data_IF_158259104986
#
_entry.id   IF_158259104986
#
_cell.length_a   1.000
_cell.length_b   1.000
_cell.length_c   1.000
_cell.angle_alpha   90.00
_cell.angle_beta   90.00
_cell.angle_gamma   90.00
#
_symmetry.space_group_name_H-M   'P 1'
#
loop_
_entity.id
_entity.type
_entity.pdbx_description
1 polymer ?
#
# COMPACT_ATOMS: atom_id res chain seq x y z
N UNK A 1 -3.11 21.56 -4.64
CA UNK A 1 -3.64 20.29 -4.67
C UNK A 1 -3.39 19.70 -3.47
N UNK A 2 -3.83 19.01 -3.21
CA UNK A 2 -3.11 17.98 -1.75
C UNK A 2 -2.98 16.47 -1.92
N UNK A 3 -2.21 15.77 -1.59
CA UNK A 3 -1.40 14.61 -2.08
C UNK A 3 -1.82 13.94 -0.93
N UNK A 4 -2.08 12.15 -1.40
CA UNK A 4 -2.20 11.42 -0.31
C UNK A 4 -0.93 10.10 -0.90
N UNK A 5 -0.17 9.34 0.37
CA UNK A 5 0.67 8.12 -0.03
C UNK A 5 0.27 7.22 0.59
N UNK A 6 -0.23 5.70 -0.12
CA UNK A 6 -0.35 4.74 0.28
C UNK A 6 0.53 3.88 -0.60
N UNK A 7 0.86 2.72 0.61
CA UNK A 7 2.11 1.76 0.56
C UNK A 7 1.43 0.36 0.94
N UNK A 8 2.34 -0.40 -0.24
CA UNK A 8 2.47 -1.92 0.08
C UNK A 8 3.01 -2.85 -0.89
N UNK A 9 2.81 -4.09 -0.33
CA UNK A 9 3.51 -5.01 -1.42
C UNK A 9 2.59 -5.20 -2.82
N UNK A 10 1.21 -5.76 -2.29
CA UNK A 10 0.04 -5.79 -3.47
C UNK A 10 0.72 -6.64 -4.43
N UNK A 11 0.79 -7.28 -3.79
CA UNK A 11 0.83 -8.74 -4.76
C UNK A 11 -0.20 -9.23 -5.31
N UNK A 12 -1.08 -10.26 -4.91
CA UNK A 12 -2.34 -10.44 -5.69
C UNK A 12 -3.28 -9.45 -5.17
N UNK A 13 -3.92 -8.60 -6.17
CA UNK A 13 -5.11 -8.04 -5.53
C UNK A 13 -6.23 -8.45 -5.32
N UNK A 14 -7.03 -7.88 -3.91
CA UNK A 14 -7.82 -8.51 -3.66
C UNK A 14 -8.81 -6.95 -3.31
N UNK A 15 -9.96 -7.55 -3.02
CA UNK A 15 -11.01 -6.29 -2.65
C UNK A 15 -10.73 -5.60 -1.19
N UNK A 16 -9.75 -6.12 -0.30
CA UNK A 16 -9.04 -5.29 0.84
C UNK A 16 -8.09 -4.44 0.22
N UNK A 17 -7.47 -4.35 -0.70
CA UNK A 17 -6.29 -3.47 -1.05
C UNK A 17 -7.65 -2.16 -2.25
N UNK A 18 -8.72 -2.73 -2.85
CA UNK A 18 -9.23 -1.64 -3.51
C UNK A 18 -9.75 -0.95 -2.49
N UNK A 19 -10.46 -1.33 -1.14
CA UNK A 19 -11.09 -0.44 0.03
C UNK A 19 -10.06 0.11 0.61
N UNK A 20 -8.76 -0.24 0.98
CA UNK A 20 -7.37 0.62 1.18
C UNK A 20 -7.27 1.92 0.19
N UNK A 21 -6.80 1.82 -0.66
CA UNK A 21 -6.98 2.29 -2.01
C UNK A 21 -7.70 3.84 -2.37
N UNK A 22 -8.84 3.48 -2.13
CA UNK A 22 -10.23 4.39 -2.54
C UNK A 22 -10.17 4.97 -1.41
N UNK A 23 -10.35 4.08 0.15
CA UNK A 23 -10.71 5.22 1.19
C UNK A 23 -9.06 6.39 1.38
N UNK A 24 -8.11 5.84 0.94
CA UNK A 24 -7.13 6.96 0.92
C UNK A 24 -6.80 7.77 -0.01
N UNK A 25 -7.22 7.49 -1.27
CA UNK A 25 -7.67 8.31 -2.34
C UNK A 25 -8.83 9.36 -2.22
N UNK A 26 -10.07 9.28 -1.10
CA UNK A 26 -10.96 9.94 -0.61
C UNK A 26 -10.49 11.01 0.13
N UNK A 27 -8.96 10.68 0.74
CA UNK A 27 -8.30 12.05 1.48
C UNK A 27 -7.82 12.62 0.88
N UNK A 28 -7.07 13.31 -0.17
CA UNK A 28 -6.79 14.24 -0.75
C UNK A 28 -7.13 14.43 -2.18
N UNK A 29 -7.01 15.35 -2.75
CA UNK A 29 -6.68 15.28 -4.50
C UNK A 29 -6.22 14.29 -5.01
N UNK A 30 -4.92 13.68 -5.23
CA UNK A 30 -4.33 13.29 -5.54
C UNK A 30 -3.72 11.75 -5.24
N UNK A 31 -3.81 10.26 -4.94
CA UNK A 31 -3.71 9.90 -4.67
C UNK A 31 -2.12 8.88 -5.34
N UNK A 32 -0.87 8.91 -4.77
CA UNK A 32 0.39 8.30 -4.86
C UNK A 32 0.71 6.81 -3.86
N UNK A 33 0.89 6.01 -4.85
CA UNK A 33 1.11 4.37 -4.14
C UNK A 33 2.33 4.00 -4.70
N UNK A 34 3.25 3.88 -3.67
CA UNK A 34 4.83 3.24 -3.54
C UNK A 34 4.21 1.69 -3.23
N UNK A 35 4.62 1.00 -4.02
CA UNK A 35 4.96 -0.27 -4.20
C UNK A 35 6.41 -0.86 -4.04
N UNK A 36 6.11 -1.66 -2.87
CA UNK A 36 7.14 -2.82 -2.42
C UNK A 36 8.47 -3.77 -2.86
N UNK A 37 9.64 -3.41 -3.13
CA UNK A 37 10.24 -4.17 -4.39
C UNK A 37 9.95 -5.54 -3.33
N UNK A 38 10.34 -6.70 -4.00
CA UNK A 38 10.27 -8.01 -3.55
C UNK A 38 11.72 -8.15 -2.57
N UNK A 39 12.84 -7.81 -2.81
CA UNK A 39 13.84 -7.52 -1.83
C UNK A 39 13.87 -6.59 -0.84
N UNK A 40 13.00 -5.94 -0.68
CA UNK A 40 12.51 -5.00 0.74
C UNK A 40 11.58 -5.67 1.62
N UNK A 41 10.60 -6.85 0.97
CA UNK A 41 9.94 -7.18 1.49
C UNK A 41 10.72 -8.31 2.72
N UNK A 42 10.66 -8.21 3.88
CA UNK A 42 11.49 -9.15 4.52
C UNK A 42 11.03 -9.92 5.84
N UNK A 43 9.73 -9.17 6.34
CA UNK A 43 9.02 -9.83 7.48
C UNK A 43 7.75 -10.76 7.08
N UNK A 44 7.16 -11.12 5.93
CA UNK A 44 6.90 -11.97 5.47
C UNK A 44 7.65 -12.21 4.07
N UNK A 45 5.95 -14.09 3.42
CA UNK A 45 6.86 -14.52 2.37
C UNK A 45 6.93 -13.23 1.47
N UNK A 46 7.98 -13.32 0.41
CA UNK A 46 8.39 -12.60 -0.90
C UNK A 46 7.45 -12.81 -1.90
N UNK A 47 6.69 -11.63 -2.59
CA UNK A 47 5.76 -11.62 -3.34
C UNK A 47 5.63 -12.56 -4.65
N UNK A 48 4.87 -13.37 -4.99
CA UNK A 48 4.35 -13.98 -5.77
C UNK A 48 4.69 -13.13 -7.68
N UNK A 49 4.29 -12.02 -7.73
CA UNK A 49 3.85 -11.07 -8.78
C UNK A 49 5.66 -10.39 -8.92
N UNK A 50 6.20 -10.50 -10.10
CA UNK A 50 7.32 -9.60 -10.12
C UNK A 50 6.75 -7.96 -10.19
N UNK A 51 8.35 -7.17 -9.29
CA UNK A 51 8.00 -5.79 -9.03
C UNK A 51 7.19 -5.10 -10.20
N UNK A 52 7.69 -4.87 -11.28
CA UNK A 52 7.26 -3.95 -12.23
C UNK A 52 5.95 -4.02 -12.54
N UNK A 53 5.08 -5.76 -12.42
CA UNK A 53 3.71 -5.76 -12.84
C UNK A 53 3.12 -5.63 -11.96
N UNK A 54 3.33 -5.72 -10.32
CA UNK A 54 2.70 -5.31 -9.35
C UNK A 54 2.24 -4.06 -9.44
N UNK A 55 3.60 -3.15 -9.73
CA UNK A 55 3.52 -1.62 -9.87
C UNK A 55 2.45 -1.14 -10.71
N UNK A 56 2.55 -2.19 -12.48
CA UNK A 56 1.75 -1.66 -13.47
C UNK A 56 0.48 -1.94 -12.92
N UNK A 57 -0.44 -3.23 -12.68
CA UNK A 57 -1.31 -3.54 -11.95
C UNK A 57 -2.09 -2.53 -11.12
N UNK A 58 -1.24 -1.88 -10.35
CA UNK A 58 -1.93 -0.81 -8.95
C UNK A 58 -1.65 0.47 -10.06
N UNK A 59 -0.91 0.56 -10.75
CA UNK A 59 -1.03 2.07 -11.43
C UNK A 59 -2.81 1.85 -12.26
N UNK A 60 -3.13 0.77 -12.63
CA UNK A 60 -4.00 0.76 -13.57
C UNK A 60 -5.46 1.06 -13.22
N UNK A 61 -5.38 0.55 -11.35
CA UNK A 61 -6.70 0.94 -10.55
C UNK A 61 -7.44 2.62 -10.56
N UNK A 62 -8.33 2.92 -10.94
CA UNK A 62 -8.73 3.94 -10.80
C UNK A 62 -8.72 5.32 -9.64
N UNK A 63 -8.52 4.31 -8.72
CA UNK A 63 -8.13 5.47 -7.42
C UNK A 63 -6.73 6.26 -7.32
N UNK A 64 -5.99 5.23 -8.02
CA UNK A 64 -4.74 5.36 -8.69
C UNK A 64 -4.30 6.77 -9.29
N UNK A 65 -3.67 7.49 -8.77
CA UNK A 65 -3.06 8.38 -10.00
C UNK A 65 -1.51 8.17 -10.68
N UNK A 66 -1.04 7.68 -9.85
CA UNK A 66 0.28 7.55 -9.93
C UNK A 66 1.04 6.73 -8.73
N UNK A 67 1.46 5.31 -9.36
CA UNK A 67 2.26 4.45 -8.65
C UNK A 67 3.33 3.68 -8.99
N UNK A 68 4.48 3.41 -7.72
CA UNK A 68 5.85 3.94 -7.97
C UNK A 68 6.72 3.18 -7.00
N UNK A 69 7.62 2.35 -7.44
CA UNK A 69 8.46 0.79 -6.95
C UNK A 69 9.33 1.92 -5.93
N UNK A 70 8.80 1.60 -4.64
CA UNK A 70 9.74 2.15 -3.31
C UNK A 70 11.10 1.77 -3.68
N UNK A 71 12.35 2.66 -3.04
CA UNK A 71 13.38 2.56 -2.94
C UNK A 71 14.38 1.25 -2.44
N UNK A 72 15.38 0.70 -2.73
CA UNK A 72 16.28 0.27 -2.54
C UNK A 72 16.57 0.27 -1.02
N UNK A 73 17.04 1.41 -0.50
CA UNK A 73 17.76 1.65 0.81
C UNK A 73 16.90 2.41 1.54
N UNK A 74 16.23 3.15 1.11
CA UNK A 74 15.73 4.04 2.26
C UNK A 74 13.97 4.47 1.16
N UNK A 75 13.41 4.40 2.26
CA UNK A 75 12.11 4.72 1.80
C UNK A 75 11.81 5.89 1.93
N UNK A 76 12.49 6.97 2.55
CA UNK A 76 11.69 8.35 2.06
C UNK A 76 12.20 8.61 0.97
N UNK A 77 13.03 8.18 0.41
CA UNK A 77 13.35 8.77 -0.96
C UNK A 77 12.18 8.92 -2.27
N UNK A 78 11.13 8.26 -2.29
CA UNK A 78 9.97 8.53 -2.94
C UNK A 78 8.86 9.31 -1.71
N UNK A 79 8.83 9.14 -1.20
CA UNK A 79 7.91 9.85 -0.28
C UNK A 79 8.43 11.54 -0.37
N UNK A 80 9.91 11.92 -0.53
CA UNK A 80 9.94 13.44 -0.23
C UNK A 80 9.99 13.62 -1.36
N UNK A 81 10.12 12.17 -2.75
CA UNK A 81 10.08 12.65 -4.03
C UNK A 81 8.40 13.53 -4.88
N UNK A 82 7.32 12.60 -3.96
CA UNK A 82 6.03 13.15 -4.06
C UNK A 82 5.63 14.51 -2.79
N UNK A 83 6.26 14.32 -2.05
CA UNK A 83 5.82 15.88 -0.68
C UNK A 83 4.54 15.77 -0.46
N UNK A 84 4.06 14.55 0.12
CA UNK A 84 2.53 14.38 0.23
C UNK A 84 2.03 14.94 1.28
N UNK A 85 0.36 15.22 1.60
CA UNK A 85 0.11 16.05 2.46
C UNK A 85 0.02 14.94 4.19
N UNK A 86 -0.50 13.86 3.19
CA UNK A 86 -0.60 12.59 4.23
C UNK A 86 -0.11 11.17 3.64
N UNK A 87 0.29 10.79 4.52
CA UNK A 87 0.63 9.26 4.46
C UNK A 87 -0.25 8.36 5.35
N UNK A 88 -1.26 7.42 4.10
CA UNK A 88 -2.28 6.65 5.15
C UNK A 88 -1.76 5.26 5.07
N UNK A 89 -1.98 4.79 6.43
CA UNK A 89 -1.72 3.29 6.87
C UNK A 89 -2.80 2.56 6.05
N UNK A 90 -2.32 1.21 5.75
CA UNK A 90 -3.46 0.36 5.80
C UNK A 90 -3.47 0.09 6.96
N UNK A 91 -5.01 -0.41 7.02
CA UNK A 91 -5.53 -1.28 8.74
C UNK A 91 -5.03 -1.66 9.84
N UNK A 92 -4.42 -2.78 9.08
CA UNK A 92 -3.31 -3.87 9.67
C UNK A 92 -1.61 -3.79 9.26
N UNK A 93 -1.78 -2.87 8.95
CA UNK A 93 0.33 -2.45 8.86
C UNK A 93 0.49 -2.17 10.55
N UNK A 94 1.49 -2.77 10.55
CA UNK A 94 2.08 -2.19 11.78
C UNK A 94 3.30 -1.49 12.13
N UNK A 95 3.03 -0.19 11.27
CA UNK A 95 3.73 0.69 11.00
C UNK A 95 3.02 1.59 12.62
N UNK A 96 3.63 2.09 13.65
CA UNK A 96 2.89 3.14 14.54
C UNK A 96 3.28 4.72 14.00
N UNK A 97 1.90 5.24 13.66
CA UNK A 97 1.76 6.67 13.39
C UNK A 97 2.28 7.47 13.85
N UNK A 98 2.85 7.49 15.31
CA UNK A 98 3.07 8.60 16.00
C UNK A 98 4.96 8.47 15.62
N UNK A 99 5.05 6.96 15.85
CA UNK A 99 6.46 6.97 14.96
C UNK A 99 6.90 7.46 13.66
N UNK A 100 6.24 7.36 12.92
CA UNK A 100 6.08 7.36 11.61
C UNK A 100 5.99 8.87 11.36
N UNK A 101 5.29 9.48 11.91
CA UNK A 101 4.67 11.16 12.28
C UNK A 101 6.10 12.19 12.46
N UNK A 102 6.78 10.84 13.61
CA UNK A 102 8.17 11.51 13.96
C UNK A 102 9.39 11.42 13.00
N UNK A 103 9.32 10.24 12.43
CA UNK A 103 10.45 10.36 11.52
C UNK A 103 9.97 11.07 10.18
N UNK A 104 8.83 11.20 9.74
CA UNK A 104 8.38 12.30 8.85
C UNK A 104 8.70 14.02 9.39
N UNK A 105 8.82 14.09 10.14
CA UNK A 105 9.43 15.48 10.63
C UNK A 105 10.67 15.55 10.49
N UNK A 106 11.71 14.76 11.36
CA UNK A 106 13.04 14.72 10.73
C UNK A 106 13.38 14.90 10.11
N UNK A 107 12.73 13.94 8.93
CA UNK A 107 12.89 14.49 7.12
C UNK A 107 12.61 15.78 6.70
N UNK A 108 11.93 16.33 7.77
CA UNK A 108 11.79 17.62 7.01
C UNK A 108 10.18 17.90 6.08
N UNK A 109 9.23 16.97 6.25
CA UNK A 109 8.30 16.85 5.92
C UNK A 109 7.00 17.15 6.68
N UNK A 110 6.11 18.10 6.35
CA UNK A 110 5.16 18.60 7.04
C UNK A 110 3.70 17.73 6.28
N UNK A 111 3.92 16.58 6.70
CA UNK A 111 2.99 15.32 6.37
C UNK A 111 2.08 14.89 7.87
N UNK A 112 0.95 14.58 7.40
CA UNK A 112 0.35 13.95 8.77
C UNK A 112 0.18 12.34 8.20
N UNK A 113 -0.27 11.74 9.11
CA UNK A 113 -0.40 10.28 9.33
C UNK A 113 -1.78 9.99 9.75
N UNK A 114 -2.22 8.91 8.86
CA UNK A 114 -3.97 8.48 8.58
C UNK A 114 -3.74 6.89 8.78
N UNK A 115 -4.88 6.35 9.33
CA UNK A 115 -4.74 4.61 8.89
C UNK A 115 -6.47 4.77 8.33
N UNK A 116 -6.27 3.41 7.45
CA UNK A 116 -7.60 3.45 6.60
C UNK A 116 -8.23 2.12 7.58
N UNK A 117 -9.64 2.08 7.28
CA UNK A 117 -10.46 1.35 8.13
C UNK A 117 -9.98 -0.21 7.30
N UNK A 118 -10.06 -1.22 8.26
CA UNK A 118 -10.36 -2.49 7.25
C UNK A 118 -12.15 -2.54 6.34
N UNK A 119 -11.62 -3.29 5.28
CA UNK A 119 -13.11 -3.37 4.42
C UNK A 119 -14.31 -4.74 5.75
N UNK A 120 -15.02 -4.03 5.60
CA UNK A 120 -16.08 -5.03 5.91
C UNK A 120 -16.64 -6.26 5.32
N UNK A 121 -16.11 -7.34 5.40
CA UNK A 121 -16.34 -8.76 4.61
C UNK A 121 -17.97 -8.69 4.98
N UNK A 122 -18.35 -8.78 3.75
CA UNK A 122 -20.00 -9.93 4.00
C UNK A 122 -19.99 -11.53 4.45
N UNK A 123 -18.49 -11.49 4.72
CA UNK A 123 -18.32 -12.92 5.52
C UNK A 123 -18.21 -14.04 4.56
N UNK A 124 -19.08 -14.18 3.60
CA UNK A 124 -19.31 -15.02 2.80
C UNK A 124 -18.68 -15.02 1.59
N UNK A 125 -17.34 -15.68 1.31
CA UNK A 125 -16.68 -15.94 0.12
C UNK A 125 -15.39 -15.12 -0.41
N UNK A 126 -15.71 -13.70 0.17
CA UNK A 126 -14.54 -12.07 0.26
C UNK A 126 -13.24 -13.05 0.32
N UNK A 127 -11.89 -13.13 -0.52
CA UNK A 127 -10.91 -13.36 -0.51
C UNK A 127 -10.08 -12.27 -0.13
N UNK A 128 -9.46 -11.98 1.12
CA UNK A 128 -9.48 -10.37 1.68
C UNK A 128 -7.80 -10.55 2.03
N UNK A 129 -6.97 -11.51 1.61
CA UNK A 129 -5.53 -11.63 1.96
C UNK A 129 -5.12 -12.64 0.50
N UNK A 130 -3.55 -12.04 0.11
CA UNK A 130 -3.22 -12.86 -0.79
C UNK A 130 -2.46 -13.69 -0.26
N UNK A 131 -2.63 -14.05 0.91
CA UNK A 131 -2.28 -15.19 1.82
C UNK A 131 -3.84 -16.50 1.16
N UNK A 132 -4.78 -15.74 1.67
CA UNK A 132 -5.58 -16.79 0.90
C UNK A 132 -6.12 -17.23 -0.26
N UNK A 133 -5.81 -16.30 -0.68
CA UNK A 133 -5.54 -16.45 -2.29
C UNK A 133 -5.14 -17.89 -2.85
N UNK A 134 -3.71 -17.37 -2.19
CA UNK A 134 -2.69 -18.30 -2.23
C UNK A 134 -3.03 -19.91 -1.91
N UNK A 135 -4.13 -19.95 -0.99
CA UNK A 135 -4.16 -21.04 0.11
C UNK A 135 -5.33 -21.78 -0.88
N UNK A 136 -5.82 -21.01 -1.50
CA UNK A 136 -7.43 -21.45 -2.08
C UNK A 136 -6.34 -22.00 -3.19
N UNK A 137 -5.82 -21.33 -3.82
CA UNK A 137 -5.21 -21.99 -5.37
C UNK A 137 -4.41 -23.63 -5.22
N UNK A 138 -4.28 -23.41 -3.78
CA UNK A 138 -3.27 -24.87 -3.76
C UNK A 138 -4.47 -25.67 -2.87
N UNK A 139 -5.53 -25.12 -2.48
CA UNK A 139 -6.60 -26.58 -2.38
C UNK A 139 -6.69 -27.09 -3.58
N UNK A 140 -6.90 -26.33 -4.32
CA UNK A 140 -8.17 -26.15 -5.84
C UNK A 140 -7.25 -26.81 -7.47
N UNK A 141 -6.02 -26.77 -6.79
CA UNK A 141 -5.10 -26.34 -8.14
C UNK A 141 -3.63 -27.71 -7.90
N UNK A 142 -3.25 -27.45 -6.86
CA UNK A 142 -1.87 -28.21 -6.45
C UNK A 142 -2.16 -29.82 -6.04
#
# INVERSE_FOLDING_TARGET
MTRAVAQGTFDLLHPGHLHYLEEAADMAGELHVIVARSDNVTHKPKPVVPDDQRREMVAALEAVDEARLGHTEDFFVPVRDIDPDVIVLGHDQHHDENTLSAMLAEEGLDCSVARASARDGDGDGELLSTGRIIERVCDRRC
#
